data_IF_381835882428
#
_entry.id   IF_381835882428
#
_cell.length_a   1.000
_cell.length_b   1.000
_cell.length_c   1.000
_cell.angle_alpha   90.00
_cell.angle_beta   90.00
_cell.angle_gamma   90.00
#
_symmetry.space_group_name_H-M   'P 1'
#
loop_
_entity.id
_entity.type
_entity.pdbx_description
1 polymer ?
#
# COMPACT_ATOMS: atom_id res chain seq x y z
N UNK A 1 3.83 13.74 30.39
CA UNK A 1 3.92 15.02 29.34
C UNK A 1 4.84 14.03 28.38
N UNK A 2 5.85 13.17 28.45
CA UNK A 2 6.44 11.95 27.15
C UNK A 2 5.75 11.56 26.37
N UNK A 3 4.39 11.37 26.69
CA UNK A 3 3.63 10.35 25.50
C UNK A 3 2.70 11.44 24.55
N UNK A 4 2.54 12.64 24.84
CA UNK A 4 1.77 14.04 23.75
C UNK A 4 2.87 13.92 22.55
N UNK A 5 4.65 14.52 23.32
CA UNK A 5 5.51 14.63 22.11
C UNK A 5 5.91 13.77 21.03
N UNK A 6 5.91 12.44 21.74
CA UNK A 6 6.16 11.03 20.69
C UNK A 6 4.94 10.93 19.37
N UNK A 7 3.47 10.93 19.98
CA UNK A 7 2.33 10.93 19.09
C UNK A 7 2.73 12.10 18.38
N UNK A 8 3.05 13.52 19.01
CA UNK A 8 2.66 14.67 18.06
C UNK A 8 4.29 14.21 16.76
N UNK A 9 4.93 13.46 17.17
CA UNK A 9 6.15 13.59 16.07
C UNK A 9 5.76 12.45 15.10
N UNK A 10 5.33 11.38 15.47
CA UNK A 10 4.17 10.67 14.72
C UNK A 10 3.37 11.40 13.51
N UNK A 11 2.66 12.21 14.14
CA UNK A 11 1.63 12.58 13.20
C UNK A 11 2.47 13.60 12.56
N UNK A 12 3.40 14.70 12.75
CA UNK A 12 3.85 15.64 11.92
C UNK A 12 4.61 14.46 10.85
N UNK A 13 5.40 13.15 11.49
CA UNK A 13 5.85 12.77 10.15
C UNK A 13 5.43 11.76 9.36
N UNK A 14 4.02 11.55 9.79
CA UNK A 14 2.22 11.22 8.81
C UNK A 14 1.87 12.66 8.02
N UNK A 15 1.79 13.61 8.22
CA UNK A 15 1.41 14.74 7.67
C UNK A 15 2.38 15.12 6.32
N UNK A 16 3.60 14.94 6.92
CA UNK A 16 4.81 15.30 5.84
C UNK A 16 4.54 14.28 4.81
N UNK A 17 5.09 12.87 5.34
CA UNK A 17 5.30 11.69 4.34
C UNK A 17 3.51 11.73 3.85
N UNK A 18 2.04 12.59 4.04
CA UNK A 18 1.49 12.58 3.18
C UNK A 18 1.78 13.78 1.87
N UNK A 19 2.34 14.63 2.60
CA UNK A 19 1.95 15.83 1.33
C UNK A 19 3.01 15.41 0.42
N UNK A 20 4.13 14.63 0.58
CA UNK A 20 5.24 14.32 -0.84
C UNK A 20 4.66 13.71 -1.59
N UNK A 21 2.90 12.68 -1.28
CA UNK A 21 2.55 11.86 -1.25
C UNK A 21 1.45 12.37 -2.84
N UNK A 22 1.23 13.47 -2.26
CA UNK A 22 -0.33 13.93 -2.71
C UNK A 22 -0.42 14.09 -4.58
N UNK A 23 0.97 14.88 -4.93
CA UNK A 23 0.90 15.19 -6.68
C UNK A 23 0.52 13.55 -6.99
N UNK A 24 1.55 12.51 -6.68
CA UNK A 24 1.07 11.24 -7.76
C UNK A 24 -0.60 10.72 -7.43
N UNK A 25 -0.99 10.77 -6.01
CA UNK A 25 -2.10 10.65 -5.84
C UNK A 25 -3.68 11.51 -6.18
N UNK A 26 -2.81 12.82 -6.41
CA UNK A 26 -3.99 13.73 -7.43
C UNK A 26 -3.89 13.22 -8.60
N UNK A 27 -3.15 13.09 -9.33
CA UNK A 27 -3.13 12.15 -10.76
C UNK A 27 -3.87 11.14 -10.91
N UNK A 28 -3.82 9.85 -9.68
CA UNK A 28 -4.85 8.80 -10.12
C UNK A 28 -6.00 9.24 -9.66
N UNK A 29 -6.26 10.48 -8.68
CA UNK A 29 -8.12 10.48 -8.62
C UNK A 29 -8.34 10.91 -10.04
N UNK A 30 -7.75 11.59 -10.31
CA UNK A 30 -8.05 12.48 -11.89
C UNK A 30 -8.33 11.54 -12.61
N UNK A 31 -7.42 10.86 -13.44
CA UNK A 31 -7.46 9.53 -13.76
C UNK A 31 -8.75 8.43 -13.74
N UNK A 32 -9.05 8.20 -12.49
CA UNK A 32 -9.96 7.03 -11.69
C UNK A 32 -11.45 8.23 -12.18
N UNK A 33 -11.34 9.53 -11.67
CA UNK A 33 -12.47 9.93 -12.15
C UNK A 33 -12.88 10.00 -13.37
N UNK A 34 -12.09 10.46 -14.23
CA UNK A 34 -12.31 10.55 -15.55
C UNK A 34 -12.27 9.12 -16.17
N UNK A 35 -12.05 7.78 -15.90
CA UNK A 35 -12.52 6.22 -16.13
C UNK A 35 -13.83 6.52 -15.91
N UNK A 36 -14.23 6.85 -14.08
CA UNK A 36 -15.79 6.32 -13.76
C UNK A 36 -16.62 7.12 -15.01
N UNK A 37 -16.27 8.53 -15.32
CA UNK A 37 -17.28 9.26 -15.90
C UNK A 37 -17.27 8.84 -17.14
N UNK A 38 -16.41 7.95 -17.61
CA UNK A 38 -17.01 7.26 -19.02
C UNK A 38 -17.37 6.18 -19.25
N UNK A 39 -17.15 5.17 -18.19
CA UNK A 39 -17.68 4.38 -17.52
C UNK A 39 -19.33 3.70 -16.97
N UNK A 40 -19.11 4.99 -16.28
CA UNK A 40 -20.56 4.86 -15.57
C UNK A 40 -22.27 4.81 -16.28
N UNK A 41 -22.14 4.56 -17.63
CA UNK A 41 -23.51 4.60 -17.87
C UNK A 41 -23.38 3.18 -18.83
N UNK A 42 -22.05 2.42 -19.01
CA UNK A 42 -22.16 0.91 -19.95
C UNK A 42 -21.79 0.05 -18.41
N UNK A 43 -21.54 0.46 -17.11
CA UNK A 43 -20.50 -0.94 -15.90
C UNK A 43 -21.41 -0.37 -14.93
N UNK A 44 -22.24 -1.37 -14.72
CA UNK A 44 -23.10 -1.21 -13.11
C UNK A 44 -22.00 -1.76 -11.88
N UNK A 45 -22.39 -1.39 -10.57
CA UNK A 45 -21.42 -1.59 -9.80
C UNK A 45 -21.21 -3.29 -9.46
N UNK A 46 -22.74 -3.82 -9.94
CA UNK A 46 -22.35 -5.35 -9.72
C UNK A 46 -20.88 -5.84 -10.48
N UNK A 47 -20.61 -5.17 -12.06
CA UNK A 47 -20.00 -5.71 -12.76
C UNK A 47 -18.01 -5.68 -12.08
N UNK A 48 -18.61 -4.40 -11.22
CA UNK A 48 -16.83 -4.65 -10.57
C UNK A 48 -16.63 -5.57 -9.77
N UNK A 49 -17.49 -6.94 -9.20
CA UNK A 49 -17.09 -7.77 -8.50
C UNK A 49 -15.96 -8.31 -7.97
N UNK A 50 -15.93 -8.91 -9.48
CA UNK A 50 -14.67 -9.72 -10.14
C UNK A 50 -13.47 -9.08 -9.71
N UNK A 51 -13.16 -7.83 -10.14
CA UNK A 51 -11.98 -7.12 -10.11
C UNK A 51 -11.57 -6.33 -8.36
N UNK A 52 -12.95 -6.28 -7.74
CA UNK A 52 -13.22 -6.08 -6.74
C UNK A 52 -12.10 -7.13 -5.63
N UNK A 53 -12.63 -8.44 -6.00
CA UNK A 53 -12.02 -9.59 -5.81
C UNK A 53 -10.84 -9.72 -5.65
N UNK A 54 -10.27 -10.08 -6.97
CA UNK A 54 -8.93 -9.86 -7.75
C UNK A 54 -8.28 -8.82 -7.21
N UNK A 55 -8.26 -7.71 -6.67
CA UNK A 55 -7.57 -6.52 -5.81
C UNK A 55 -7.93 -6.87 -4.45
N UNK A 56 -8.21 -7.42 -3.93
CA UNK A 56 -8.39 -7.84 -2.33
C UNK A 56 -7.76 -8.81 -2.58
N UNK A 57 -7.57 -10.16 -2.85
CA UNK A 57 -6.56 -11.16 -3.09
C UNK A 57 -5.05 -10.74 -3.44
N UNK A 58 -5.05 -9.78 -4.15
CA UNK A 58 -3.41 -9.60 -4.25
C UNK A 58 -2.82 -8.43 -3.60
N UNK A 59 -3.88 -7.60 -2.54
CA UNK A 59 -3.50 -6.76 -1.64
C UNK A 59 -3.16 -7.48 -0.43
N UNK A 60 -3.96 -8.37 -0.16
CA UNK A 60 -3.38 -9.69 0.75
C UNK A 60 -2.55 -10.43 0.38
N UNK A 61 -2.07 -10.71 -0.56
CA UNK A 61 -0.76 -11.27 -0.69
C UNK A 61 0.63 -10.51 -1.12
N UNK A 62 0.17 -9.53 -1.28
CA UNK A 62 1.41 -8.11 -1.69
C UNK A 62 1.76 -7.81 -0.41
N UNK A 63 0.38 -7.63 1.13
CA UNK A 63 0.81 -7.49 1.83
C UNK A 63 1.49 -8.55 3.00
N UNK A 64 0.99 -9.87 2.57
CA UNK A 64 1.98 -11.09 3.40
C UNK A 64 3.10 -10.85 2.87
N UNK A 65 3.18 -10.60 1.49
CA UNK A 65 4.44 -10.85 0.99
C UNK A 65 5.68 -9.79 1.36
N UNK A 66 5.29 -8.46 1.54
CA UNK A 66 5.95 -6.67 2.11
C UNK A 66 6.26 -7.60 3.84
N UNK A 67 5.33 -8.36 4.24
CA UNK A 67 5.28 -8.25 5.50
C UNK A 67 6.42 -9.37 6.05
N UNK A 68 6.66 -10.36 5.33
CA UNK A 68 7.70 -11.63 5.41
C UNK A 68 8.88 -10.84 5.34
N UNK A 69 8.82 -10.19 4.49
CA UNK A 69 10.22 -9.36 4.21
C UNK A 69 11.24 -8.27 5.15
N UNK A 70 10.07 -7.53 5.72
CA UNK A 70 10.34 -6.87 6.65
C UNK A 70 10.91 -7.83 7.84
N UNK A 71 10.01 -9.20 7.86
CA UNK A 71 11.16 -9.83 8.94
C UNK A 71 11.95 -10.18 8.80
N UNK A 72 12.55 -11.03 7.62
CA UNK A 72 13.57 -11.02 7.71
C UNK A 72 15.05 -10.32 7.24
N UNK A 73 14.33 -9.21 6.52
CA UNK A 73 15.66 -8.34 6.43
C UNK A 73 16.02 -7.58 7.79
N UNK A 74 15.21 -7.34 8.53
CA UNK A 74 15.50 -6.43 9.90
C UNK A 74 15.61 -7.19 11.22
N UNK A 75 16.12 -8.15 11.59
CA UNK A 75 15.97 -8.87 12.94
C UNK A 75 16.17 -7.83 13.93
N UNK A 76 17.52 -7.03 13.89
CA UNK A 76 18.16 -6.18 14.49
C UNK A 76 16.85 -5.20 14.97
N UNK A 77 16.35 -4.67 13.89
CA UNK A 77 15.14 -3.34 14.60
C UNK A 77 13.84 -3.64 15.10
N UNK A 78 13.58 -4.71 15.22
CA UNK A 78 12.82 -5.61 15.62
C UNK A 78 13.46 -6.09 17.47
N UNK A 79 14.86 -6.23 17.54
CA UNK A 79 15.81 -6.49 18.91
C UNK A 79 16.14 -5.60 19.35
N UNK A 80 16.44 -4.48 18.93
CA UNK A 80 16.19 -3.15 19.08
C UNK A 80 14.97 -2.36 20.15
N UNK A 81 13.67 -2.73 19.70
CA UNK A 81 12.86 -2.29 20.32
C UNK A 81 12.54 -3.57 21.43
N UNK A 82 12.98 -4.68 21.45
CA UNK A 82 12.71 -5.61 22.36
C UNK A 82 13.60 -5.20 23.36
N UNK A 83 15.03 -4.96 23.12
CA UNK A 83 16.17 -4.76 23.63
C UNK A 83 16.74 -3.63 23.44
N UNK A 84 16.42 -2.30 24.08
CA UNK A 84 16.58 -0.72 23.79
C UNK A 84 18.33 -0.60 24.15
N UNK A 85 19.13 -1.56 24.77
CA UNK A 85 20.47 -1.66 25.50
C UNK A 85 21.49 -1.79 24.67
N UNK A 86 21.33 -2.40 22.97
CA UNK A 86 22.20 -3.03 22.30
C UNK A 86 21.46 -1.99 20.65
N UNK A 87 21.45 -0.87 20.46
CA UNK A 87 21.35 -0.12 19.31
C UNK A 87 22.62 0.35 18.97
N UNK A 88 23.25 -0.69 17.65
CA UNK A 88 24.02 -0.02 16.82
C UNK A 88 23.64 0.93 15.79
N UNK A 89 23.65 1.60 15.11
CA UNK A 89 22.99 2.85 14.37
C UNK A 89 22.53 2.50 12.84
N UNK A 90 21.49 1.76 12.48
CA UNK A 90 21.06 1.05 11.34
C UNK A 90 21.15 2.19 10.33
N UNK A 91 21.83 1.96 9.15
CA UNK A 91 22.61 2.40 8.28
C UNK A 91 21.19 2.95 7.48
N UNK A 92 21.09 4.18 7.36
CA UNK A 92 20.36 5.16 6.65
C UNK A 92 20.14 4.23 5.70
N UNK A 93 20.43 3.81 4.43
CA UNK A 93 20.17 3.09 3.44
C UNK A 93 18.73 1.89 3.55
N UNK A 94 19.34 1.22 4.92
CA UNK A 94 18.61 -0.18 5.22
C UNK A 94 17.65 0.72 5.86
N UNK A 95 17.14 1.84 6.32
CA UNK A 95 16.30 2.57 7.15
C UNK A 95 15.18 2.79 5.48
N UNK A 96 15.79 3.49 4.74
CA UNK A 96 14.53 3.83 3.57
C UNK A 96 14.27 2.21 2.55
N UNK A 97 14.92 1.44 3.01
CA UNK A 97 14.42 -0.06 2.75
C UNK A 97 13.51 -0.18 3.52
N UNK A 98 13.20 -0.42 4.61
CA UNK A 98 12.34 -0.56 5.66
C UNK A 98 11.06 0.31 5.58
N UNK A 99 11.12 1.51 5.56
CA UNK A 99 9.84 2.77 5.12
C UNK A 99 9.03 2.30 3.84
N UNK A 100 10.06 2.11 2.59
CA UNK A 100 9.21 1.76 1.79
C UNK A 100 8.67 0.43 1.53
N UNK A 101 9.40 -0.64 2.31
CA UNK A 101 8.21 -1.77 2.73
C UNK A 101 7.09 -2.01 3.63
N UNK A 102 7.70 -1.30 5.02
CA UNK A 102 5.92 -0.60 5.70
C UNK A 102 5.13 -0.12 5.29
N UNK A 103 5.34 1.04 3.70
CA UNK A 103 4.42 1.71 3.04
C UNK A 103 3.40 1.02 2.33
N UNK A 104 4.08 -0.32 1.82
CA UNK A 104 3.92 -1.32 0.99
C UNK A 104 2.07 -2.20 1.60
N UNK A 105 2.64 -2.07 3.20
CA UNK A 105 2.17 -2.98 3.80
C UNK A 105 1.16 -2.17 3.89
N UNK A 106 0.83 -0.49 4.39
CA UNK A 106 0.30 0.10 5.01
C UNK A 106 -1.09 0.59 3.52
N UNK A 107 -0.38 0.20 2.56
CA UNK A 107 -1.25 1.29 1.20
C UNK A 107 -2.05 -0.34 0.47
N UNK A 108 -1.54 -1.75 0.96
CA UNK A 108 -2.20 -2.94 1.09
C UNK A 108 -3.20 -2.84 2.10
N UNK A 109 -3.36 -2.78 3.23
CA UNK A 109 -4.34 -2.39 4.42
C UNK A 109 -5.09 -1.77 3.45
N UNK A 110 -4.70 -0.62 3.16
CA UNK A 110 -5.70 0.79 3.01
C UNK A 110 -6.35 0.02 1.93
N UNK A 111 -5.93 -0.45 1.31
CA UNK A 111 -6.86 -1.15 -0.24
C UNK A 111 -8.41 -1.98 0.08
N UNK A 112 -7.21 -3.00 1.29
CA UNK A 112 -8.66 -4.25 1.57
C UNK A 112 -9.36 -3.44 2.41
N UNK A 113 -8.91 -2.65 3.32
CA UNK A 113 -10.56 -1.89 4.49
C UNK A 113 -11.32 -0.93 3.24
N UNK A 114 -10.60 -0.17 2.18
CA UNK A 114 -11.67 0.30 1.31
C UNK A 114 -12.31 -0.43 0.92
N UNK A 115 -11.94 -1.31 0.41
CA UNK A 115 -13.20 -2.64 -0.45
C UNK A 115 -13.91 -2.94 0.50
N UNK A 116 -13.91 -3.21 1.82
CA UNK A 116 -14.70 -3.53 2.81
C UNK A 116 -16.04 -2.32 3.15
N UNK A 117 -15.23 -1.62 3.28
CA UNK A 117 -15.94 -0.25 3.57
C UNK A 117 -16.95 -0.23 2.16
N UNK A 118 -16.66 0.08 1.07
CA UNK A 118 -16.98 0.23 -0.51
C UNK A 118 -18.75 -1.29 -0.50
N UNK A 119 -17.78 -2.77 -0.02
CA UNK A 119 -19.16 -3.29 0.11
C UNK A 119 -20.23 -3.41 0.99
N UNK A 120 -19.93 -2.63 2.37
CA UNK A 120 -20.52 -2.22 3.25
C UNK A 120 -21.59 -1.44 2.93
N UNK A 121 -21.09 0.22 2.44
CA UNK A 121 -21.84 1.43 1.82
C UNK A 121 -22.72 0.45 0.56
N UNK A 122 -22.18 0.17 -0.49
CA UNK A 122 -23.30 -0.74 -1.42
C UNK A 122 -24.88 -1.14 -0.33
N UNK A 123 -24.56 -2.42 0.63
CA UNK A 123 -25.26 -3.05 0.88
C UNK A 123 -26.14 -1.65 1.43
N UNK A 124 -25.80 -1.01 2.24
CA UNK A 124 -26.85 0.31 3.18
C UNK A 124 -27.41 0.63 2.03
N UNK A 125 -26.71 1.53 1.21
CA UNK A 125 -27.46 2.55 0.39
C UNK A 125 -27.79 2.73 -0.82
N UNK A 126 -27.23 1.30 -1.52
CA UNK A 126 -27.74 1.60 -3.04
C UNK A 126 -29.13 0.76 -3.25
N UNK A 127 -29.27 -0.18 -2.30
CA UNK A 127 -30.44 -0.69 -2.27
C UNK A 127 -32.01 -0.23 -1.69
N UNK A 128 -31.63 1.32 -1.00
CA UNK A 128 -32.51 1.79 -0.07
C UNK A 128 -32.79 3.22 -0.98
N UNK A 129 -31.64 3.46 -1.52
CA UNK A 129 -31.58 4.81 -2.77
C UNK A 129 -33.01 4.64 -4.33
N UNK A 130 -33.91 5.34 -3.90
CA UNK A 130 -34.88 4.83 -5.20
C UNK A 130 -34.54 5.86 -6.37
N UNK A 131 -33.89 7.77 -5.87
CA UNK A 131 -33.83 8.25 -6.56
C UNK A 131 -32.30 8.52 -8.09
N UNK A 132 -32.85 8.51 -9.17
CA UNK A 132 -32.65 8.19 -10.38
C UNK A 132 -30.57 8.84 -9.89
N UNK A 133 -31.38 10.22 -9.61
CA UNK A 133 -29.81 10.88 -9.81
C UNK A 133 -28.46 10.39 -8.54
N UNK A 134 -29.32 10.33 -7.37
CA UNK A 134 -28.43 9.98 -6.56
C UNK A 134 -27.81 8.47 -6.34
N UNK A 135 -28.81 7.52 -7.40
CA UNK A 135 -27.79 6.30 -7.64
C UNK A 135 -26.82 6.58 -8.75
N UNK A 136 -27.04 7.67 -9.78
CA UNK A 136 -25.74 7.73 -10.53
C UNK A 136 -24.60 8.47 -10.01
N UNK A 137 -24.93 8.99 -9.34
CA UNK A 137 -23.42 9.88 -8.74
C UNK A 137 -22.72 8.70 -7.56
N UNK A 138 -23.26 8.11 -6.95
CA UNK A 138 -23.08 6.90 -6.29
C UNK A 138 -22.08 5.65 -7.29
N UNK A 139 -22.96 5.14 -8.08
CA UNK A 139 -22.26 4.76 -9.23
C UNK A 139 -20.67 4.93 -9.72
N UNK A 140 -21.13 6.38 -9.81
CA UNK A 140 -19.79 7.23 -10.81
C UNK A 140 -18.85 7.14 -9.46
N UNK A 141 -19.09 7.00 -8.63
CA UNK A 141 -18.03 7.29 -7.50
C UNK A 141 -18.03 6.13 -6.74
N UNK A 142 -18.44 4.74 -7.02
CA UNK A 142 -17.98 3.67 -6.61
C UNK A 142 -17.04 3.03 -8.06
N UNK A 143 -17.65 3.08 -9.10
CA UNK A 143 -16.64 3.02 -10.11
C UNK A 143 -15.10 3.57 -10.17
N UNK A 144 -15.39 4.90 -10.01
CA UNK A 144 -14.01 5.87 -9.82
C UNK A 144 -13.29 5.61 -8.79
N UNK A 145 -13.82 4.96 -7.43
CA UNK A 145 -13.20 4.39 -6.16
C UNK A 145 -12.78 2.65 -6.78
N UNK A 146 -12.98 1.97 -6.75
CA UNK A 146 -12.53 0.86 -7.79
C UNK A 146 -11.31 1.01 -8.45
N UNK A 147 -11.24 2.05 -9.25
CA UNK A 147 -10.20 2.39 -10.51
C UNK A 147 -8.97 3.52 -9.47
N UNK A 148 -9.28 4.12 -8.58
CA UNK A 148 -8.22 4.38 -7.92
C UNK A 148 -7.53 3.50 -7.21
N UNK A 149 -8.12 2.32 -6.28
CA UNK A 149 -7.59 1.25 -5.81
C UNK A 149 -6.96 0.16 -5.97
N UNK A 150 -7.05 0.21 -7.66
CA UNK A 150 -6.35 -0.17 -8.62
C UNK A 150 -4.72 0.05 -8.81
N UNK A 151 -5.15 1.43 -9.29
CA UNK A 151 -3.82 2.24 -9.16
C UNK A 151 -3.05 2.16 -8.22
N UNK A 152 -3.72 2.17 -6.90
CA UNK A 152 -2.97 2.10 -5.58
C UNK A 152 -1.63 0.70 -5.55
N UNK A 153 -2.76 0.00 -5.59
CA UNK A 153 -2.36 -1.30 -5.67
C UNK A 153 -1.22 -2.24 -6.57
N UNK A 154 -1.53 -1.76 -7.81
CA UNK A 154 -0.59 -1.51 -9.08
C UNK A 154 0.81 -1.20 -8.94
N UNK A 155 0.91 0.16 -8.12
CA UNK A 155 1.80 1.16 -7.54
C UNK A 155 2.93 0.04 -6.59
N UNK A 156 1.63 -0.75 -5.62
CA UNK A 156 2.06 -1.16 -4.55
C UNK A 156 3.16 -2.84 -4.99
N UNK A 157 2.37 -3.40 -6.12
CA UNK A 157 2.80 -4.59 -6.00
C UNK A 157 4.42 -4.08 -7.44
N UNK A 158 4.46 -3.22 -8.16
CA UNK A 158 5.77 -3.05 -8.99
C UNK A 158 6.59 -2.41 -7.82
N UNK A 159 7.09 -1.56 -7.04
CA UNK A 159 7.79 -1.58 -5.68
C UNK A 159 8.19 -3.16 -5.21
N UNK A 160 7.26 -3.74 -4.61
CA UNK A 160 7.53 -5.10 -4.32
C UNK A 160 8.32 -6.27 -4.50
N UNK A 161 7.82 -6.39 -6.39
CA UNK A 161 8.64 -6.53 -7.33
C UNK A 161 9.86 -6.24 -7.55
N UNK A 162 10.28 -4.56 -7.45
CA UNK A 162 11.83 -4.06 -8.03
C UNK A 162 12.41 -4.91 -5.95
N UNK A 163 11.78 -4.14 -5.39
CA UNK A 163 12.52 -4.75 -3.85
C UNK A 163 13.20 -6.02 -3.99
N UNK A 164 12.32 -7.05 -4.27
CA UNK A 164 12.50 -8.64 -4.59
C UNK A 164 13.73 -8.64 -5.43
N UNK A 165 13.60 -8.25 -6.34
CA UNK A 165 14.68 -8.50 -7.59
C UNK A 165 15.81 -7.05 -7.07
N UNK A 166 16.04 -6.96 -6.46
CA UNK A 166 17.10 -6.36 -5.67
C UNK A 166 17.72 -6.67 -4.64
N UNK A 167 16.75 -7.57 -3.47
CA UNK A 167 17.51 -8.26 -2.62
C UNK A 167 17.83 -9.73 -3.38
N UNK A 168 17.61 -10.09 -4.65
CA UNK A 168 18.31 -11.23 -4.89
C UNK A 168 19.46 -11.33 -5.88
N UNK A 169 19.94 -10.16 -6.49
CA UNK A 169 20.96 -9.50 -6.72
C UNK A 169 21.71 -9.14 -5.61
N UNK A 170 21.26 -8.66 -4.68
CA UNK A 170 22.63 -8.43 -3.81
C UNK A 170 23.09 -10.02 -3.16
N UNK A 171 22.24 -10.62 -2.74
CA UNK A 171 22.75 -11.98 -2.44
C UNK A 171 23.55 -12.74 -3.87
N UNK A 172 22.91 -12.51 -4.53
CA UNK A 172 24.60 -12.92 -6.05
C UNK A 172 25.62 -12.43 -5.48
N UNK A 173 25.72 -11.19 -5.38
CA UNK A 173 26.47 -9.98 -5.36
C UNK A 173 27.39 -10.91 -3.92
N UNK A 174 26.65 -11.32 -2.94
CA UNK A 174 27.61 -10.94 -1.57
C UNK A 174 27.62 -13.00 -1.72
N UNK A 175 27.49 -13.31 -2.29
CA UNK A 175 28.08 -15.00 -2.56
C UNK A 175 28.86 -15.07 -3.62
N UNK A 176 29.55 -14.29 -4.63
CA UNK A 176 30.10 -13.82 -5.40
C UNK A 176 31.70 -13.31 -4.73
N UNK A 177 31.64 -12.03 -4.09
CA UNK A 177 32.69 -11.61 -3.04
C UNK A 177 33.13 -13.12 -1.74
N UNK A 178 31.98 -13.65 -1.58
CA UNK A 178 32.46 -14.39 -0.56
C UNK A 178 33.53 -15.50 -0.82
N UNK A 179 32.71 -15.97 -2.17
CA UNK A 179 33.99 -17.36 -3.27
C UNK A 179 34.97 -16.23 -3.58
N UNK A 180 34.78 -15.65 -3.85
CA UNK A 180 36.38 -14.88 -4.44
C UNK A 180 37.14 -14.37 -3.26
N UNK A 181 36.38 -14.28 -1.90
CA UNK A 181 37.62 -14.00 -0.68
C UNK A 181 38.10 -15.88 -0.15
N UNK A 182 36.99 -16.70 -0.31
CA UNK A 182 37.63 -17.56 0.33
C UNK A 182 38.91 -18.61 -0.88
N UNK A 183 38.90 -17.76 -2.13
CA UNK A 183 39.86 -18.19 -3.29
C UNK A 183 41.84 -17.82 -2.76
N UNK A 184 41.64 -16.88 -2.34
CA UNK A 184 42.46 -15.75 -1.79
C UNK A 184 43.26 -16.47 -0.40
#
# INVERSE_FOLDING_TARGET
MLLNKKSTEVLKTLLIFIKSRIIPHSLYVVASLALGYYLVDNVSLGDLKPIMSTLQNIAAAVFTLAGIWIAYSYPQAIAAYTSPSSVSVIATDETKRIENLVLIVLTSAFVISSLLLINMIYLLFYKSISDLNSLYILRLLGISSVFYLVFLQLKAIFIVMITNVSFVNELHHKKTEKDANDDL
#
